data_IF_292505308989
#
_entry.id   IF_292505308989
#
_cell.length_a   1.000
_cell.length_b   1.000
_cell.length_c   1.000
_cell.angle_alpha   90.00
_cell.angle_beta   90.00
_cell.angle_gamma   90.00
#
_symmetry.space_group_name_H-M   'P 1'
#
loop_
_entity.id
_entity.type
_entity.pdbx_description
1 polymer ?
#
# COMPACT_ATOMS: atom_id res chain seq x y z
N UNK A 1 21.51 -2.20 24.62
CA UNK A 1 20.78 -1.14 25.95
C UNK A 1 21.97 -0.32 26.05
N UNK A 2 21.59 0.82 25.83
CA UNK A 2 21.83 2.32 26.28
C UNK A 2 20.72 3.22 25.65
N UNK A 3 19.81 3.87 26.95
CA UNK A 3 18.42 4.42 26.98
C UNK A 3 19.61 5.86 26.70
N UNK A 4 19.26 6.23 25.46
CA UNK A 4 19.33 8.05 25.15
C UNK A 4 17.76 8.30 25.29
N UNK A 5 17.44 9.64 26.21
CA UNK A 5 16.45 9.89 26.08
C UNK A 5 15.90 10.22 24.29
N UNK A 6 15.27 9.62 23.82
CA UNK A 6 14.87 9.91 21.98
C UNK A 6 13.75 10.62 22.15
N UNK A 7 13.42 11.33 22.86
CA UNK A 7 12.44 12.41 22.31
C UNK A 7 12.43 13.68 22.84
N UNK A 8 12.01 14.82 21.73
CA UNK A 8 11.48 15.81 22.09
C UNK A 8 10.59 15.93 22.80
N UNK A 9 10.51 16.27 24.01
CA UNK A 9 9.50 16.28 25.31
C UNK A 9 8.63 16.95 24.37
N UNK A 10 7.03 16.98 24.48
CA UNK A 10 5.96 17.63 24.19
C UNK A 10 5.64 18.81 24.99
N UNK A 11 6.08 20.04 25.16
CA UNK A 11 6.19 21.08 26.11
C UNK A 11 4.53 21.39 26.02
N UNK A 12 4.20 21.51 26.84
CA UNK A 12 3.01 21.89 27.24
C UNK A 12 2.56 23.29 27.02
N UNK A 13 3.67 24.16 26.84
CA UNK A 13 3.04 25.49 27.72
C UNK A 13 4.45 26.37 26.73
N UNK A 14 4.17 26.51 25.41
CA UNK A 14 4.50 26.90 24.20
C UNK A 14 3.19 27.84 24.56
N UNK A 15 3.43 29.35 24.63
CA UNK A 15 2.51 30.38 24.46
C UNK A 15 2.03 30.75 22.84
N UNK A 16 2.77 30.41 22.14
CA UNK A 16 2.34 30.51 20.73
C UNK A 16 2.28 28.96 19.59
N UNK A 17 1.22 28.96 19.33
CA UNK A 17 0.76 27.81 18.16
C UNK A 17 1.98 27.37 17.21
N UNK A 18 1.71 25.92 16.95
CA UNK A 18 3.12 25.82 16.02
C UNK A 18 2.18 25.97 14.69
N UNK A 19 3.37 26.47 13.47
CA UNK A 19 2.94 26.57 12.37
C UNK A 19 2.48 25.53 11.29
N UNK A 20 2.85 24.32 11.89
CA UNK A 20 2.21 22.98 10.87
C UNK A 20 2.51 21.92 12.17
N UNK A 21 1.60 21.30 11.79
CA UNK A 21 1.50 20.33 12.53
C UNK A 21 1.24 18.61 11.97
N UNK A 22 1.45 18.01 11.41
CA UNK A 22 1.67 16.85 10.89
C UNK A 22 1.23 15.76 11.81
N UNK A 23 0.35 14.57 11.58
CA UNK A 23 0.13 13.14 12.10
C UNK A 23 0.72 11.84 11.07
N UNK A 24 1.51 11.63 11.92
CA UNK A 24 1.88 10.31 10.61
C UNK A 24 3.52 10.89 9.80
N UNK A 25 4.51 9.85 10.60
CA UNK A 25 5.77 9.73 9.91
C UNK A 25 6.12 9.34 8.76
N UNK A 26 5.17 9.01 8.03
CA UNK A 26 5.32 8.07 6.79
C UNK A 26 5.99 9.02 5.95
N UNK A 27 5.73 8.40 4.06
CA UNK A 27 6.21 8.91 3.51
C UNK A 27 5.41 10.45 2.97
N UNK A 28 4.56 10.20 3.05
CA UNK A 28 3.28 11.31 2.95
C UNK A 28 3.41 12.89 3.95
N UNK A 29 3.38 12.56 5.36
CA UNK A 29 3.92 13.27 6.39
C UNK A 29 5.23 13.76 6.94
N UNK A 30 5.92 13.07 6.40
CA UNK A 30 7.59 13.50 6.17
C UNK A 30 7.81 14.63 5.01
N UNK A 31 7.25 13.99 3.54
CA UNK A 31 7.30 15.42 2.52
C UNK A 31 6.79 16.45 2.49
N UNK A 32 5.85 16.59 3.57
CA UNK A 32 4.65 18.08 3.70
C UNK A 32 5.92 18.49 4.88
N UNK A 33 6.29 18.06 6.08
CA UNK A 33 6.84 18.51 6.59
C UNK A 33 7.93 18.85 6.32
N UNK A 34 8.97 18.53 5.59
CA UNK A 34 10.34 18.54 4.85
C UNK A 34 9.84 19.94 3.54
N UNK A 35 8.93 19.87 3.10
CA UNK A 35 8.66 20.45 1.66
C UNK A 35 7.93 22.32 2.84
N UNK A 36 7.40 22.04 3.58
CA UNK A 36 6.87 23.37 4.19
C UNK A 36 8.03 24.02 5.07
N UNK A 37 9.00 23.07 5.70
CA UNK A 37 10.49 23.97 6.40
C UNK A 37 10.72 24.30 5.42
N UNK A 38 11.30 24.35 4.09
CA UNK A 38 12.12 24.62 3.44
C UNK A 38 11.53 25.64 2.53
N UNK A 39 10.23 26.03 2.48
CA UNK A 39 9.08 27.10 1.84
C UNK A 39 8.54 27.90 3.17
N UNK A 40 9.00 27.72 4.20
CA UNK A 40 8.97 28.25 5.52
C UNK A 40 9.75 28.81 6.59
N UNK A 41 10.85 28.80 5.97
CA UNK A 41 12.36 28.90 7.38
C UNK A 41 12.03 29.42 8.77
N UNK A 42 12.00 28.94 9.61
CA UNK A 42 12.48 29.16 11.24
C UNK A 42 10.67 28.59 11.39
N UNK A 43 9.95 28.31 11.17
CA UNK A 43 8.76 28.37 11.47
C UNK A 43 8.52 27.03 12.04
N UNK A 44 7.84 26.84 12.92
CA UNK A 44 7.61 25.97 14.28
C UNK A 44 6.57 24.57 13.62
N UNK A 45 7.48 23.63 13.22
CA UNK A 45 7.12 22.17 12.67
C UNK A 45 7.27 20.91 13.79
N UNK A 46 6.37 20.29 13.97
CA UNK A 46 6.23 19.30 14.69
C UNK A 46 5.26 18.03 13.86
N UNK A 47 6.13 16.60 13.76
CA UNK A 47 5.85 15.63 13.39
C UNK A 47 5.03 14.44 14.59
N UNK A 48 3.35 14.40 14.91
CA UNK A 48 3.57 13.00 15.83
C UNK A 48 3.98 11.65 15.11
N UNK A 49 4.07 10.95 15.68
CA UNK A 49 4.45 9.33 15.03
C UNK A 49 3.76 8.55 16.49
N UNK A 50 3.29 7.97 16.40
CA UNK A 50 2.45 6.42 17.87
C UNK A 50 3.45 6.00 17.77
N UNK A 51 4.14 5.23 16.91
CA UNK A 51 5.34 4.08 16.91
C UNK A 51 6.66 5.16 17.41
N UNK A 52 7.95 4.01 18.15
CA UNK A 52 9.03 4.22 17.99
C UNK A 52 9.71 5.00 17.26
N UNK A 53 11.05 5.49 17.30
CA UNK A 53 11.78 5.96 16.47
C UNK A 53 12.21 4.69 15.24
N UNK A 54 12.79 3.56 16.42
CA UNK A 54 13.32 2.26 15.30
C UNK A 54 11.97 1.56 14.22
N UNK A 55 10.50 1.88 14.84
CA UNK A 55 9.35 1.47 14.30
C UNK A 55 8.65 2.47 13.26
N UNK A 56 9.16 3.74 13.20
CA UNK A 56 8.52 4.74 12.16
C UNK A 56 8.60 4.43 10.97
N UNK A 57 7.83 5.16 10.23
CA UNK A 57 7.27 5.25 9.00
C UNK A 57 6.37 4.38 8.32
N UNK A 58 5.34 3.62 9.36
CA UNK A 58 4.19 3.14 8.71
C UNK A 58 4.66 2.19 7.73
N UNK A 59 3.61 1.69 6.92
CA UNK A 59 4.07 0.55 5.69
C UNK A 59 5.47 1.46 4.96
N UNK A 60 5.74 2.74 4.66
CA UNK A 60 6.41 3.01 3.76
C UNK A 60 7.56 2.54 4.13
N UNK A 61 8.04 2.29 5.47
CA UNK A 61 9.22 1.59 6.04
C UNK A 61 9.65 0.46 5.10
N UNK A 62 8.52 -0.16 5.17
CA UNK A 62 8.47 -2.13 4.73
C UNK A 62 8.66 -2.27 3.61
N UNK A 63 8.28 -1.41 2.24
CA UNK A 63 8.32 -1.42 1.26
C UNK A 63 9.76 -1.34 0.00
N UNK A 64 9.38 -1.93 -0.97
CA UNK A 64 10.71 -1.21 -1.95
C UNK A 64 10.29 0.00 -2.78
N UNK A 65 8.84 0.57 -2.42
CA UNK A 65 8.72 1.43 -2.57
C UNK A 65 8.49 1.99 -4.02
N UNK A 66 8.84 1.10 -5.24
CA UNK A 66 8.14 0.85 -6.39
C UNK A 66 7.62 2.53 -6.98
N UNK A 67 8.11 3.33 -8.22
CA UNK A 67 7.05 3.95 -8.29
C UNK A 67 7.06 3.88 -10.26
N UNK A 68 5.68 4.41 -10.87
CA UNK A 68 5.20 4.34 -11.81
C UNK A 68 5.83 5.45 -12.75
N UNK A 69 6.93 5.08 -12.87
CA UNK A 69 7.82 6.08 -13.48
C UNK A 69 8.63 5.25 -14.43
N UNK A 70 8.99 5.93 -15.16
CA UNK A 70 10.12 5.38 -16.54
C UNK A 70 11.67 5.90 -15.48
N UNK A 71 12.89 5.24 -16.07
CA UNK A 71 14.08 5.69 -15.76
C UNK A 71 14.56 6.60 -15.52
N UNK A 72 13.76 7.59 -15.88
CA UNK A 72 14.21 8.59 -15.98
C UNK A 72 13.65 9.75 -14.92
N UNK A 73 12.89 9.05 -14.78
CA UNK A 73 11.81 9.72 -13.51
C UNK A 73 10.52 10.20 -14.35
N UNK A 74 9.91 10.00 -15.37
CA UNK A 74 9.12 10.60 -16.23
C UNK A 74 7.87 9.89 -15.81
N UNK A 75 6.61 10.05 -15.75
CA UNK A 75 5.39 9.22 -15.35
C UNK A 75 5.21 7.97 -17.06
N UNK A 76 4.70 6.84 -16.46
CA UNK A 76 4.71 5.83 -17.50
C UNK A 76 3.27 6.67 -18.76
N UNK A 77 4.00 6.07 -20.05
CA UNK A 77 3.14 6.67 -20.90
C UNK A 77 1.62 6.68 -20.62
N UNK A 78 1.11 5.50 -19.89
CA UNK A 78 -0.37 5.02 -19.51
C UNK A 78 -1.03 5.86 -18.24
N UNK A 79 0.18 6.30 -17.72
CA UNK A 79 0.03 6.85 -16.26
C UNK A 79 -1.33 7.33 -15.89
N UNK A 80 -2.21 8.09 -16.32
CA UNK A 80 -3.37 8.71 -16.19
C UNK A 80 -4.53 7.86 -16.70
N UNK A 81 -4.23 7.56 -17.77
CA UNK A 81 -5.20 6.23 -18.42
C UNK A 81 -5.53 5.75 -17.62
N UNK A 82 -4.69 5.27 -17.15
CA UNK A 82 -4.40 3.53 -16.53
C UNK A 82 -5.06 3.95 -15.02
N UNK A 83 -5.07 4.85 -13.87
CA UNK A 83 -5.16 5.05 -12.85
C UNK A 83 -7.06 5.20 -13.33
N UNK A 84 -7.58 5.85 -14.41
CA UNK A 84 -8.92 5.72 -14.54
C UNK A 84 -9.52 4.84 -14.84
N UNK A 85 -8.82 4.23 -15.76
CA UNK A 85 -9.42 2.68 -15.93
C UNK A 85 -9.42 1.72 -14.71
N UNK A 86 -8.93 1.50 -14.38
CA UNK A 86 -8.36 0.41 -13.10
C UNK A 86 -9.43 1.11 -11.81
N UNK A 87 -9.80 2.29 -12.06
CA UNK A 87 -10.47 3.42 -10.76
C UNK A 87 -11.78 3.34 -11.21
N UNK A 88 -12.29 2.67 -12.50
CA UNK A 88 -13.81 2.95 -13.24
C UNK A 88 -14.38 3.68 -13.06
N UNK A 89 -13.24 5.00 -13.37
CA UNK A 89 -13.89 6.64 -13.64
C UNK A 89 -14.37 7.28 -12.86
N UNK A 90 -14.42 6.14 -11.37
CA UNK A 90 -14.70 7.29 -10.02
C UNK A 90 -13.55 7.93 -9.09
N UNK A 91 -12.09 7.71 -10.04
CA UNK A 91 -10.87 8.24 -8.92
C UNK A 91 -11.15 9.35 -9.32
N UNK A 92 -10.82 10.75 -8.89
CA UNK A 92 -10.76 12.11 -8.62
C UNK A 92 -10.42 12.78 -10.05
N UNK A 93 -10.56 13.15 -11.27
CA UNK A 93 -9.61 13.32 -12.58
C UNK A 93 -8.26 14.33 -12.03
N UNK A 94 -8.72 15.44 -11.22
CA UNK A 94 -8.17 16.66 -11.00
C UNK A 94 -6.87 15.97 -10.02
N UNK A 95 -7.25 14.72 -9.04
CA UNK A 95 -6.41 14.32 -8.71
C UNK A 95 -5.34 13.66 -9.15
N UNK A 96 -5.47 12.28 -10.21
CA UNK A 96 -4.79 12.26 -11.01
C UNK A 96 -3.88 13.05 -12.13
N UNK A 97 -4.60 14.09 -12.45
CA UNK A 97 -3.46 15.11 -13.02
C UNK A 97 -2.35 15.49 -12.54
N UNK A 98 -2.79 15.99 -11.43
CA UNK A 98 -2.03 16.62 -10.71
C UNK A 98 -0.85 15.64 -10.04
N UNK A 99 -1.23 14.18 -9.64
CA UNK A 99 -0.36 13.45 -9.02
C UNK A 99 0.49 13.13 -10.15
N UNK A 100 -0.06 13.09 -11.66
CA UNK A 100 0.99 12.83 -13.11
C UNK A 100 1.90 13.99 -13.03
N UNK A 101 1.59 15.33 -13.03
CA UNK A 101 1.89 16.17 -13.42
C UNK A 101 3.38 16.72 -12.42
N UNK A 102 2.87 15.99 -10.96
CA UNK A 102 3.96 16.43 -10.06
C UNK A 102 4.87 15.15 -9.44
N UNK A 103 4.40 14.12 -10.06
CA UNK A 103 5.25 12.89 -9.89
C UNK A 103 6.51 12.91 -9.94
N UNK A 104 7.36 13.36 -11.65
CA UNK A 104 8.80 14.07 -12.06
C UNK A 104 9.23 14.90 -11.09
N UNK A 105 8.69 15.95 -11.08
CA UNK A 105 9.06 17.42 -9.95
C UNK A 105 9.62 16.36 -8.15
N UNK A 106 8.51 15.46 -7.76
CA UNK A 106 8.77 15.61 -6.79
C UNK A 106 9.96 14.29 -6.55
N UNK A 107 10.44 13.36 -7.58
CA UNK A 107 11.34 12.38 -7.43
C UNK A 107 12.98 13.54 -7.57
N UNK A 108 12.95 14.64 -8.58
CA UNK A 108 13.64 15.26 -8.49
C UNK A 108 14.23 16.09 -7.24
N UNK A 109 13.17 16.52 -6.83
CA UNK A 109 13.32 17.51 -5.42
C UNK A 109 13.71 16.26 -4.56
N UNK A 110 13.49 14.63 -4.41
CA UNK A 110 14.22 14.15 -3.91
C UNK A 110 15.38 13.99 -3.86
N UNK A 111 16.00 13.51 -4.74
CA UNK A 111 17.33 13.24 -5.12
C UNK A 111 18.55 14.30 -5.48
N UNK A 112 17.91 15.94 -5.67
CA UNK A 112 18.60 17.10 -5.51
C UNK A 112 18.72 18.09 -4.47
N UNK A 113 17.55 17.67 -3.11
CA UNK A 113 17.65 18.14 -2.28
C UNK A 113 18.02 17.27 -1.15
N UNK A 114 17.39 16.09 -1.13
CA UNK A 114 17.39 15.29 0.07
C UNK A 114 18.16 14.23 0.06
N UNK A 115 18.98 13.78 -0.93
CA UNK A 115 20.21 13.44 -1.10
C UNK A 115 19.78 11.70 -1.32
N UNK A 116 17.98 11.68 -2.08
CA UNK A 116 17.48 10.34 -2.63
C UNK A 116 18.25 10.15 -4.08
N UNK A 117 19.12 8.41 -3.70
CA UNK A 117 19.25 7.96 -4.83
C UNK A 117 18.34 7.22 -5.27
N UNK A 118 18.42 7.19 -6.97
CA UNK A 118 17.28 6.03 -6.91
C UNK A 118 18.06 5.12 -8.19
N UNK A 119 17.37 4.02 -8.45
CA UNK A 119 17.81 2.76 -9.04
C UNK A 119 16.65 2.38 -10.25
N UNK A 120 16.71 1.49 -10.88
CA UNK A 120 15.80 0.61 -11.83
C UNK A 120 15.85 -0.52 -11.14
N UNK A 121 15.41 -1.48 -10.76
CA UNK A 121 14.87 -2.95 -10.81
C UNK A 121 13.67 -3.60 -11.28
N UNK A 122 14.05 -4.80 -11.69
CA UNK A 122 13.03 -5.52 -12.66
C UNK A 122 11.77 -5.90 -11.05
N UNK A 123 10.54 -5.86 -11.24
CA UNK A 123 9.83 -6.02 -10.26
C UNK A 123 9.70 -7.27 -9.97
N UNK A 124 9.04 -7.88 -8.73
CA UNK A 124 8.66 -9.31 -8.57
C UNK A 124 8.01 -10.27 -9.34
N UNK A 125 7.27 -9.57 -10.52
CA UNK A 125 6.57 -10.30 -11.93
C UNK A 125 7.27 -10.91 -12.78
N UNK A 126 7.63 -11.96 -12.95
CA UNK A 126 8.65 -12.50 -14.36
C UNK A 126 7.76 -11.64 -15.52
N UNK A 127 6.44 -11.96 -16.04
CA UNK A 127 5.86 -10.77 -16.76
C UNK A 127 5.78 -9.02 -16.89
N UNK A 128 6.68 -9.06 -15.72
CA UNK A 128 7.25 -7.47 -15.96
C UNK A 128 7.17 -6.91 -17.50
N UNK A 129 6.39 -5.45 -17.37
CA UNK A 129 7.13 -4.53 -18.53
C UNK A 129 8.09 -3.61 -18.38
N UNK A 130 9.32 -4.22 -17.93
CA UNK A 130 10.34 -3.50 -17.85
C UNK A 130 10.77 -3.35 -16.04
N UNK A 131 11.43 -3.04 -15.67
CA UNK A 131 12.19 -2.44 -14.59
C UNK A 131 11.70 -1.24 -13.92
N UNK A 132 10.95 -1.12 -13.13
CA UNK A 132 10.45 0.18 -12.27
C UNK A 132 11.57 1.23 -11.25
N UNK A 133 11.26 2.26 -11.34
CA UNK A 133 12.30 3.42 -10.63
C UNK A 133 11.71 3.53 -9.32
N UNK A 134 12.75 2.83 -8.12
CA UNK A 134 12.64 2.93 -6.39
C UNK A 134 13.73 3.91 -6.12
N UNK A 135 13.41 4.02 -4.73
CA UNK A 135 14.43 4.48 -4.28
C UNK A 135 15.71 3.48 -4.21
N UNK A 136 17.31 3.56 -3.93
CA UNK A 136 18.01 2.66 -3.15
C UNK A 136 17.62 2.57 -1.39
N UNK A 137 17.66 1.63 -1.22
CA UNK A 137 17.35 1.29 -0.33
C UNK A 137 15.56 1.28 0.38
N UNK A 138 14.83 1.47 -1.06
CA UNK A 138 13.66 1.50 -0.65
C UNK A 138 12.86 2.13 0.44
N UNK A 139 11.82 2.04 0.98
CA UNK A 139 10.80 3.40 1.65
C UNK A 139 11.45 3.50 3.35
N UNK A 140 12.55 2.71 3.70
CA UNK A 140 12.97 2.87 5.04
C UNK A 140 14.02 3.87 4.91
N UNK A 141 14.69 3.61 3.56
CA UNK A 141 15.81 4.65 3.17
C UNK A 141 14.98 6.01 3.02
N UNK A 142 14.01 5.92 2.10
CA UNK A 142 13.37 7.21 1.96
C UNK A 142 12.60 8.12 3.23
N UNK A 143 12.16 7.61 4.59
CA UNK A 143 11.64 7.58 5.79
C UNK A 143 13.11 8.11 6.69
N UNK A 144 13.77 7.42 6.59
CA UNK A 144 15.57 8.08 7.00
C UNK A 144 16.09 9.09 7.00
N UNK A 145 16.09 9.12 5.30
CA UNK A 145 16.33 10.72 5.06
C UNK A 145 15.13 11.64 4.99
N UNK A 146 14.35 11.99 5.26
CA UNK A 146 13.02 12.99 5.11
C UNK A 146 13.35 13.52 6.27
N UNK A 147 13.58 12.19 7.24
CA UNK A 147 13.14 12.76 8.68
C UNK A 147 14.64 13.70 9.38
N UNK A 148 15.49 12.83 8.81
CA UNK A 148 16.77 13.52 9.10
C UNK A 148 16.79 14.84 8.17
N UNK A 149 16.32 15.46 6.96
CA UNK A 149 16.10 16.85 6.40
C UNK A 149 15.01 17.48 7.31
N UNK A 150 13.83 17.14 7.63
CA UNK A 150 13.15 18.03 8.76
C UNK A 150 14.12 18.39 9.65
N UNK A 151 15.26 17.45 10.87
CA UNK A 151 15.50 17.91 11.58
C UNK A 151 16.81 19.04 11.62
N UNK A 152 16.97 18.32 10.30
CA UNK A 152 17.98 20.09 9.76
C UNK A 152 17.53 20.98 9.49
N UNK A 153 16.61 20.93 9.34
CA UNK A 153 15.19 22.43 8.55
C UNK A 153 14.80 22.86 9.94
N UNK A 154 15.13 22.14 11.21
CA UNK A 154 14.31 23.22 12.72
C UNK A 154 13.17 22.42 12.38
N UNK A 155 12.87 21.14 12.11
CA UNK A 155 11.68 20.56 12.35
C UNK A 155 11.82 19.48 13.63
N UNK A 156 10.66 18.70 13.82
CA UNK A 156 10.90 17.83 15.33
C UNK A 156 10.16 17.19 14.86
N UNK A 157 10.17 15.67 15.54
CA UNK A 157 9.58 14.10 15.25
C UNK A 157 9.18 14.01 16.61
N UNK A 158 7.69 14.06 17.61
CA UNK A 158 7.47 13.07 18.89
C UNK A 158 6.74 11.84 18.24
N UNK A 159 8.07 10.91 18.76
CA UNK A 159 7.87 9.53 18.85
C UNK A 159 6.75 9.23 19.94
N UNK A 160 6.10 7.64 19.87
CA UNK A 160 5.39 7.07 21.41
C UNK A 160 4.09 8.42 21.48
N UNK A 161 3.65 9.16 20.56
CA UNK A 161 2.58 10.30 20.54
C UNK A 161 1.71 10.61 19.39
N UNK A 162 0.11 9.81 20.28
CA UNK A 162 -1.02 9.48 19.63
C UNK A 162 -1.85 10.39 19.68
N UNK A 163 -2.33 10.90 18.67
CA UNK A 163 -3.52 12.05 18.34
C UNK A 163 -4.50 11.27 18.10
N UNK A 164 -5.94 12.05 19.14
CA UNK A 164 -6.78 11.30 19.68
C UNK A 164 -8.41 11.70 19.10
N UNK A 165 -8.21 13.01 19.29
CA UNK A 165 -9.23 14.28 18.56
C UNK A 165 -8.46 15.46 17.93
N UNK A 166 -9.28 16.31 16.84
CA UNK A 166 -8.99 17.46 16.46
C UNK A 166 -9.99 18.61 17.29
N UNK A 167 -8.62 19.73 17.56
CA UNK A 167 -9.78 20.82 18.19
C UNK A 167 -10.12 22.08 17.13
N UNK A 168 -11.34 22.13 17.26
CA UNK A 168 -11.53 23.91 16.92
C UNK A 168 -11.56 25.16 17.45
N UNK A 169 -11.39 26.12 16.47
CA UNK A 169 -11.89 27.24 17.29
C UNK A 169 -13.63 27.59 17.12
N UNK A 170 -13.64 28.85 17.64
CA UNK A 170 -15.18 29.03 17.68
C UNK A 170 -15.70 29.13 16.41
N UNK A 171 -14.92 29.16 14.90
CA UNK A 171 -15.63 29.49 13.96
C UNK A 171 -15.62 27.97 13.35
N UNK A 172 -14.68 27.43 14.05
CA UNK A 172 -15.59 25.68 13.39
C UNK A 172 -13.69 25.37 12.31
N UNK A 173 -12.92 25.98 12.55
CA UNK A 173 -11.70 26.08 11.89
C UNK A 173 -10.27 25.11 13.09
N UNK A 174 -9.66 24.16 12.04
CA UNK A 174 -8.93 23.19 12.97
C UNK A 174 -7.74 23.90 13.61
N UNK A 175 -7.55 24.30 14.76
CA UNK A 175 -6.50 24.91 15.24
C UNK A 175 -5.45 23.93 16.17
N UNK A 176 -5.44 23.25 16.27
CA UNK A 176 -4.95 21.69 17.38
C UNK A 176 -5.26 20.51 16.84
N UNK A 177 -4.91 19.70 17.82
CA UNK A 177 -4.85 18.48 18.16
C UNK A 177 -5.02 17.85 19.42
N UNK A 178 -5.26 16.87 20.05
CA UNK A 178 -5.39 16.19 21.44
C UNK A 178 -4.32 15.01 21.38
N UNK A 179 -3.28 15.01 22.02
CA UNK A 179 -2.01 13.76 21.78
C UNK A 179 -2.06 13.23 23.28
N UNK A 180 -2.39 11.51 22.97
CA UNK A 180 -1.67 10.72 24.15
C UNK A 180 -0.74 10.69 24.15
N UNK A 181 0.21 10.92 25.00
CA UNK A 181 1.67 10.44 25.17
C UNK A 181 1.81 10.13 26.71
N UNK A 182 2.75 9.33 27.03
CA UNK A 182 3.25 9.15 28.65
C UNK A 182 2.14 8.53 28.90
N UNK A 183 0.81 7.68 28.47
CA UNK A 183 -0.26 8.34 29.58
C UNK A 183 -0.89 8.80 29.74
N UNK A 184 -0.80 10.52 29.35
CA UNK A 184 -1.46 11.65 29.44
C UNK A 184 -1.88 11.95 28.31
N UNK A 185 -2.67 12.82 28.47
CA UNK A 185 -3.74 13.44 27.46
C UNK A 185 -3.31 14.96 27.38
N UNK A 186 -2.41 15.79 26.06
CA UNK A 186 -2.33 16.81 26.39
C UNK A 186 -3.03 17.76 24.61
N UNK A 187 -3.12 18.91 24.80
CA UNK A 187 -3.69 19.75 23.36
C UNK A 187 -2.17 19.92 23.00
N UNK A 188 -2.22 20.28 21.76
CA UNK A 188 -1.35 20.62 21.01
C UNK A 188 -1.78 21.69 19.88
N UNK A 189 -1.94 23.21 19.94
CA UNK A 189 -2.26 24.37 19.13
C UNK A 189 -0.75 24.21 18.01
N UNK A 190 -2.32 24.87 16.76
CA UNK A 190 -1.24 24.51 15.53
C UNK A 190 -2.20 25.32 14.26
N UNK A 191 -1.96 26.50 13.70
CA UNK A 191 -2.25 27.00 13.01
C UNK A 191 -3.01 25.99 11.43
N UNK A 192 -2.09 24.77 11.39
CA UNK A 192 -2.54 23.73 10.18
C UNK A 192 -1.95 22.51 10.53
N UNK A 193 -2.95 21.37 10.39
CA UNK A 193 -2.88 20.43 10.47
C UNK A 193 -3.09 19.21 9.34
N UNK A 194 -2.23 18.60 9.42
CA UNK A 194 -1.86 17.80 8.17
C UNK A 194 -2.03 16.24 8.62
N UNK A 195 -2.89 15.30 8.57
CA UNK A 195 -3.50 14.06 8.95
C UNK A 195 -2.26 12.92 7.11
N UNK A 196 -1.80 12.46 8.11
CA UNK A 196 -0.55 11.71 6.81
C UNK A 196 -0.51 10.30 8.03
N UNK A 197 -1.56 9.67 8.50
CA UNK A 197 -1.58 8.05 9.39
C UNK A 197 -1.74 7.06 8.82
N UNK A 198 -1.92 7.13 7.35
CA UNK A 198 -2.05 5.97 7.38
C UNK A 198 -3.52 5.61 6.48
N UNK A 199 -4.26 4.48 6.45
CA UNK A 199 -5.28 3.65 6.12
C UNK A 199 -5.70 3.02 7.44
N UNK A 200 -7.16 2.25 7.35
CA UNK A 200 -7.56 1.44 8.52
C UNK A 200 -7.34 -0.17 8.52
N UNK A 201 -6.17 -0.60 7.80
CA UNK A 201 -5.68 -1.97 7.18
C UNK A 201 -5.31 -2.35 8.80
N UNK A 202 -4.46 -1.79 9.68
CA UNK A 202 -4.43 -2.29 11.06
C UNK A 202 -5.63 -2.32 11.73
N UNK A 203 -6.78 -1.68 11.71
CA UNK A 203 -7.88 -1.64 12.40
C UNK A 203 -8.57 -3.06 12.10
N UNK A 204 -8.96 -3.88 12.88
CA UNK A 204 -9.93 -5.04 13.28
C UNK A 204 -11.39 -5.19 12.86
N UNK A 205 -11.66 -3.77 13.61
CA UNK A 205 -13.06 -3.02 13.84
C UNK A 205 -13.17 -2.54 12.96
N UNK A 206 -12.82 -1.58 12.25
CA UNK A 206 -12.80 -0.92 11.21
C UNK A 206 -13.00 -1.49 9.99
N UNK A 207 -11.99 -2.90 9.76
CA UNK A 207 -12.12 -3.70 8.21
C UNK A 207 -13.30 -4.59 8.90
N UNK A 208 -13.92 -4.91 9.38
CA UNK A 208 -15.22 -5.88 9.85
C UNK A 208 -16.53 -4.73 9.51
N UNK A 209 -16.47 -3.15 10.00
CA UNK A 209 -17.40 -2.45 9.43
C UNK A 209 -17.73 -1.76 8.40
N UNK A 210 -16.48 -1.93 7.31
CA UNK A 210 -16.19 -1.37 5.95
C UNK A 210 -16.24 -2.54 5.19
N UNK A 211 -15.37 -3.28 4.87
CA UNK A 211 -14.92 -4.42 4.19
C UNK A 211 -15.85 -5.02 4.17
N UNK A 212 -16.45 -5.33 5.12
CA UNK A 212 -17.66 -6.39 5.43
C UNK A 212 -17.18 -7.89 6.71
N UNK A 213 -17.97 -9.17 6.49
CA UNK A 213 -17.39 -10.09 7.14
C UNK A 213 -16.30 -10.64 7.12
N UNK A 214 -15.80 -11.21 8.27
CA UNK A 214 -14.32 -11.64 7.61
C UNK A 214 -13.16 -10.75 8.08
N UNK A 215 -13.28 -9.43 7.49
CA UNK A 215 -12.48 -8.49 7.05
C UNK A 215 -11.70 -8.02 8.60
N UNK A 216 -11.89 -8.35 10.14
CA UNK A 216 -10.88 -8.10 11.13
C UNK A 216 -10.03 -9.19 10.79
N UNK A 217 -10.23 -10.32 10.34
CA UNK A 217 -9.13 -11.46 10.29
C UNK A 217 -8.16 -11.46 9.09
N UNK A 218 -8.37 -10.20 8.41
CA UNK A 218 -7.12 -9.95 7.66
C UNK A 218 -5.91 -9.32 8.15
N UNK A 219 -4.63 -9.96 8.12
CA UNK A 219 -3.58 -9.28 8.42
C UNK A 219 -2.79 -8.36 7.84
N UNK A 220 -2.43 -7.21 7.83
CA UNK A 220 -1.50 -6.75 7.20
C UNK A 220 -0.11 -7.19 6.64
N UNK A 221 0.08 -6.70 5.71
CA UNK A 221 1.12 -7.44 4.57
C UNK A 221 2.88 -7.25 5.40
N UNK A 222 2.95 -6.31 6.06
CA UNK A 222 4.03 -6.02 7.10
C UNK A 222 3.90 -5.49 8.43
N UNK A 223 4.48 -5.25 9.25
CA UNK A 223 4.51 -4.32 10.68
C UNK A 223 3.95 -3.24 10.76
N UNK A 224 4.22 -2.18 9.84
CA UNK A 224 4.18 -1.18 9.64
C UNK A 224 2.59 -1.23 9.64
N UNK A 225 2.00 -1.57 9.22
CA UNK A 225 0.65 -1.75 8.75
C UNK A 225 -0.18 -1.99 9.93
N UNK A 226 0.20 -2.71 10.78
CA UNK A 226 -0.64 -2.71 12.58
C UNK A 226 -0.76 -1.15 13.26
N UNK A 227 -0.17 0.00 12.93
CA UNK A 227 -0.65 1.40 13.09
C UNK A 227 -1.09 2.11 12.54
N UNK A 228 -1.71 1.78 11.41
CA UNK A 228 -2.85 1.84 10.38
C UNK A 228 -3.72 1.55 10.80
N UNK A 229 -4.43 2.42 11.92
CA UNK A 229 -5.66 1.82 12.69
C UNK A 229 -7.05 2.81 12.18
N UNK A 230 -7.23 3.80 11.04
CA UNK A 230 -8.15 4.59 10.81
C UNK A 230 -8.02 5.80 11.86
N UNK A 231 -7.24 6.26 12.75
CA UNK A 231 -8.05 7.23 13.77
C UNK A 231 -8.43 8.87 13.13
N UNK A 232 -7.01 9.07 12.18
CA UNK A 232 -6.95 9.91 11.36
C UNK A 232 -8.50 10.56 10.90
N UNK A 233 -8.96 9.68 10.04
CA UNK A 233 -9.89 9.58 9.26
C UNK A 233 -11.14 9.67 10.04
N UNK A 234 -11.34 8.87 11.45
CA UNK A 234 -12.52 9.45 12.36
C UNK A 234 -12.09 10.85 12.60
N UNK A 235 -11.35 11.03 13.09
CA UNK A 235 -11.16 12.47 13.72
C UNK A 235 -11.61 13.36 12.77
N UNK A 236 -10.99 13.62 11.56
CA UNK A 236 -11.58 14.41 11.03
C UNK A 236 -13.07 14.28 10.55
N UNK A 237 -13.66 13.36 10.22
CA UNK A 237 -15.13 12.90 10.50
C UNK A 237 -16.03 13.55 11.29
N UNK A 238 -15.43 12.89 12.82
CA UNK A 238 -15.72 13.84 13.74
C UNK A 238 -16.07 15.11 13.74
N UNK A 239 -15.26 16.18 12.89
CA UNK A 239 -15.57 17.73 12.78
C UNK A 239 -16.10 18.17 11.20
N UNK A 240 -16.50 17.10 10.85
CA UNK A 240 -17.15 17.19 9.26
C UNK A 240 -16.72 17.11 8.08
N UNK A 241 -15.67 16.52 8.27
CA UNK A 241 -15.04 15.76 6.96
C UNK A 241 -16.14 14.94 6.07
N UNK A 242 -16.21 14.86 4.50
CA UNK A 242 -16.51 13.72 3.71
C UNK A 242 -15.18 12.82 3.58
N UNK A 243 -15.91 11.38 3.62
CA UNK A 243 -15.17 10.54 3.07
C UNK A 243 -15.06 10.11 1.18
N UNK A 244 -14.29 9.85 1.19
CA UNK A 244 -13.67 9.50 -0.16
C UNK A 244 -13.13 8.08 0.01
N UNK A 245 -13.07 7.33 -1.69
CA UNK A 245 -12.56 6.18 -2.09
C UNK A 245 -13.60 5.36 -2.02
N UNK A 246 -12.99 3.76 -1.85
CA UNK A 246 -13.57 2.75 -1.81
C UNK A 246 -13.71 1.72 -0.49
N UNK A 247 -14.66 2.28 0.48
CA UNK A 247 -14.26 1.90 1.86
C UNK A 247 -14.71 0.15 1.91
N UNK A 248 -15.37 -0.64 0.79
CA UNK A 248 -15.61 -1.93 1.04
C UNK A 248 -14.19 -2.58 0.10
N UNK A 249 -13.58 -2.11 -0.43
CA UNK A 249 -12.39 -1.96 -0.94
C UNK A 249 -10.98 -1.64 -0.39
N UNK A 250 -9.57 -2.95 -0.87
CA UNK A 250 -8.39 -2.58 -0.46
C UNK A 250 -7.36 -3.41 -1.47
N UNK A 251 -6.20 -2.23 -1.28
CA UNK A 251 -4.93 -3.18 -1.96
C UNK A 251 -4.61 -4.72 -1.34
N UNK A 252 -4.69 -5.81 -1.71
CA UNK A 252 -3.95 -7.01 -0.83
C UNK A 252 -3.00 -7.76 -1.23
N UNK A 253 -2.26 -8.39 -1.40
CA UNK A 253 -1.37 -9.18 -1.81
C UNK A 253 -1.03 -10.76 -1.71
N UNK A 254 -1.01 -11.73 -2.59
CA UNK A 254 -0.99 -13.02 -2.04
C UNK A 254 0.03 -13.19 -1.49
N UNK A 255 0.10 -14.22 -0.13
CA UNK A 255 1.09 -13.98 0.73
C UNK A 255 1.19 -15.71 1.25
N UNK A 256 2.71 -16.39 1.24
CA UNK A 256 2.65 -17.37 2.12
C UNK A 256 2.28 -17.03 3.60
N UNK A 257 1.09 -17.43 4.11
CA UNK A 257 0.86 -17.49 5.93
C UNK A 257 2.13 -18.50 6.71
N UNK A 258 2.43 -19.23 6.17
CA UNK A 258 3.65 -19.71 7.36
C UNK A 258 4.36 -18.79 7.39
N UNK A 259 4.74 -17.31 7.11
CA UNK A 259 5.95 -16.71 6.72
C UNK A 259 5.35 -15.54 7.87
N UNK A 260 6.29 -15.15 8.60
CA UNK A 260 6.15 -13.85 8.97
C UNK A 260 6.84 -12.67 8.67
N UNK A 261 7.80 -12.88 7.44
CA UNK A 261 8.88 -12.02 7.07
C UNK A 261 7.70 -10.89 6.29
N UNK A 262 7.56 -9.94 6.08
CA UNK A 262 6.98 -8.19 5.46
C UNK A 262 6.93 -9.12 3.95
N UNK A 263 5.96 -8.78 3.31
CA UNK A 263 5.71 -9.00 2.05
C UNK A 263 6.02 -10.25 1.37
N UNK A 264 6.18 -11.45 2.28
CA UNK A 264 6.50 -12.78 2.03
C UNK A 264 5.36 -13.76 0.36
N UNK A 265 5.61 -12.62 -0.14
CA UNK A 265 4.63 -13.05 -1.50
C UNK A 265 4.79 -14.04 -2.40
N UNK A 266 4.02 -14.53 -3.01
CA UNK A 266 3.71 -15.89 -3.33
C UNK A 266 3.26 -15.61 -5.40
N UNK A 267 3.79 -14.63 -6.09
CA UNK A 267 3.14 -14.38 -7.26
C UNK A 267 3.53 -15.31 -8.52
N UNK A 268 4.18 -16.45 -8.14
CA UNK A 268 3.86 -17.44 -9.49
C UNK A 268 2.91 -18.21 -10.02
N UNK A 269 1.68 -17.62 -9.51
CA UNK A 269 0.33 -18.11 -9.71
C UNK A 269 -0.11 -18.11 -11.04
N UNK A 270 0.70 -17.48 -11.57
CA UNK A 270 -0.02 -17.67 -14.02
C UNK A 270 1.14 -18.97 -13.85
N UNK A 271 1.66 -19.22 -14.00
CA UNK A 271 2.62 -20.88 -13.70
C UNK A 271 2.31 -22.00 -13.23
N UNK A 272 1.10 -22.41 -12.12
CA UNK A 272 0.15 -22.85 -12.08
C UNK A 272 -0.99 -22.99 -11.85
N UNK A 273 -1.50 -23.41 -10.78
CA UNK A 273 -2.95 -23.24 -10.59
C UNK A 273 -3.56 -23.04 -9.06
N UNK A 274 -4.41 -22.28 -8.97
CA UNK A 274 -4.72 -21.87 -7.52
C UNK A 274 -6.22 -22.56 -7.03
N UNK A 275 -5.74 -23.69 -6.33
CA UNK A 275 -7.29 -24.01 -5.35
C UNK A 275 -7.52 -23.94 -4.06
N UNK A 276 -8.78 -23.82 -3.92
CA UNK A 276 -9.43 -23.54 -2.66
C UNK A 276 -8.81 -24.86 -1.49
N UNK A 277 -9.18 -25.12 -0.57
CA UNK A 277 -9.64 -26.00 0.72
C UNK A 277 -10.63 -27.29 0.30
N UNK A 278 -10.95 -27.09 -0.87
CA UNK A 278 -11.41 -27.85 -1.48
C UNK A 278 -11.03 -28.71 -2.28
N UNK A 279 -9.72 -28.73 -2.69
CA UNK A 279 -9.06 -28.99 -4.20
C UNK A 279 -9.81 -28.55 -5.51
N UNK A 280 -10.30 -27.68 -5.45
CA UNK A 280 -10.79 -26.74 -6.98
C UNK A 280 -10.22 -25.97 -6.82
N UNK A 281 -10.55 -25.52 -8.50
CA UNK A 281 -10.09 -24.01 -9.34
C UNK A 281 -11.05 -23.18 -8.94
N UNK A 282 -10.97 -21.92 -8.50
CA UNK A 282 -11.61 -20.86 -8.48
C UNK A 282 -11.66 -19.27 -9.02
N UNK A 283 -10.18 -19.27 -10.06
CA UNK A 283 -10.26 -18.09 -10.77
C UNK A 283 -10.01 -18.43 -12.06
N UNK A 284 -9.36 -17.30 -12.56
CA UNK A 284 -8.66 -17.87 -13.92
C UNK A 284 -6.97 -16.65 -13.82
N UNK A 285 -6.27 -18.11 -13.35
CA UNK A 285 -4.66 -17.29 -13.04
C UNK A 285 -3.98 -17.06 -14.04
N UNK A 286 -4.71 -17.21 -15.32
CA UNK A 286 -3.89 -16.29 -16.55
C UNK A 286 -4.57 -15.04 -17.56
N UNK A 287 -5.71 -14.70 -16.45
CA UNK A 287 -6.35 -13.27 -16.90
C UNK A 287 -5.84 -12.55 -17.65
N UNK A 288 -4.62 -12.22 -16.61
CA UNK A 288 -3.82 -10.42 -17.44
C UNK A 288 -2.32 -11.21 -16.56
N UNK A 289 -1.73 -10.46 -16.85
CA UNK A 289 -0.43 -10.05 -15.84
C UNK A 289 -0.37 -9.85 -14.58
N UNK A 290 0.39 -10.26 -13.92
CA UNK A 290 0.29 -10.02 -12.10
C UNK A 290 0.22 -9.02 -11.91
N UNK A 291 0.65 -7.68 -12.09
CA UNK A 291 0.92 -6.52 -12.24
C UNK A 291 -0.62 -6.15 -12.24
N UNK A 292 -1.17 -6.59 -12.78
CA UNK A 292 -3.08 -5.87 -12.72
C UNK A 292 -3.87 -7.13 -11.95
N UNK A 293 -3.57 -8.12 -11.94
CA UNK A 293 -4.25 -9.00 -11.10
C UNK A 293 -4.19 -9.88 -10.06
N UNK A 294 -2.83 -9.33 -9.15
CA UNK A 294 -2.14 -9.92 -7.97
C UNK A 294 -3.32 -9.36 -6.34
N UNK A 295 -3.47 -8.18 -6.97
CA UNK A 295 -4.83 -7.56 -5.88
C UNK A 295 -6.53 -8.24 -6.33
N UNK A 296 -6.59 -8.14 -7.13
CA UNK A 296 -7.93 -9.19 -7.03
C UNK A 296 -7.62 -10.62 -6.72
N UNK A 297 -6.84 -11.13 -7.17
CA UNK A 297 -6.40 -12.73 -7.02
C UNK A 297 -6.07 -12.82 -5.12
N UNK A 298 -5.54 -11.46 -4.82
CA UNK A 298 -5.57 -11.96 -3.31
C UNK A 298 -7.09 -11.92 -2.67
N UNK A 299 -8.00 -10.62 -2.85
CA UNK A 299 -9.55 -10.57 -3.09
C UNK A 299 -10.07 -11.65 -3.16
N UNK A 300 -10.25 -12.65 -4.36
CA UNK A 300 -10.74 -13.64 -4.33
C UNK A 300 -10.14 -14.85 -3.17
N UNK A 301 -8.70 -14.92 -3.48
CA UNK A 301 -8.17 -15.90 -1.97
C UNK A 301 -9.16 -15.50 -0.72
N UNK A 302 -9.48 -13.94 -0.12
CA UNK A 302 -10.35 -13.65 0.83
C UNK A 302 -11.21 -14.24 0.58
N UNK A 303 -12.44 -14.11 -0.30
CA UNK A 303 -13.72 -13.87 -0.86
C UNK A 303 -14.29 -14.96 -1.08
N UNK A 304 -13.50 -15.65 -1.80
CA UNK A 304 -14.09 -16.91 -2.22
C UNK A 304 -13.35 -18.68 -1.85
N UNK A 305 -12.01 -17.95 -1.90
CA UNK A 305 -11.57 -19.37 -1.09
C UNK A 305 -11.34 -19.24 0.38
N UNK A 306 -12.26 -18.17 1.29
CA UNK A 306 -12.21 -18.55 2.62
C UNK A 306 -10.69 -18.16 3.30
N UNK A 307 -9.80 -17.42 2.66
CA UNK A 307 -8.74 -17.23 3.17
C UNK A 307 -7.92 -18.23 3.22
N UNK A 308 -8.24 -19.68 2.37
CA UNK A 308 -7.14 -20.84 2.27
C UNK A 308 -7.09 -21.55 0.92
N UNK A 309 -6.14 -20.91 0.58
CA UNK A 309 -5.81 -21.61 -1.25
C UNK A 309 -4.35 -22.16 -1.26
N UNK A 310 -4.70 -22.76 -2.31
CA UNK A 310 -2.82 -23.46 -2.76
C UNK A 310 -2.20 -23.11 -3.98
N UNK A 311 -1.36 -22.59 -4.44
CA UNK A 311 -0.82 -22.48 -5.20
C UNK A 311 -0.10 -24.11 -5.49
N UNK A 312 -0.43 -24.94 -6.57
CA UNK A 312 0.08 -26.09 -7.08
C UNK A 312 0.54 -25.68 -8.73
N UNK A 313 1.91 -25.89 -8.91
CA UNK A 313 2.77 -25.82 -9.77
C UNK A 313 3.86 -27.39 -9.60
N UNK A 314 4.53 -27.12 -10.52
CA UNK A 314 5.12 -28.95 -10.77
C UNK A 314 7.08 -28.11 -11.42
N UNK A 315 7.30 -29.66 -11.38
CA UNK A 315 8.71 -29.07 -11.93
C UNK A 315 9.39 -28.14 -13.26
N UNK A 316 8.44 -27.66 -14.29
CA UNK A 316 8.80 -26.75 -14.83
C UNK A 316 8.89 -25.12 -14.57
N UNK A 317 7.84 -25.12 -13.23
CA UNK A 317 8.06 -23.77 -12.60
C UNK A 317 9.87 -23.00 -12.45
N UNK A 318 10.51 -23.92 -11.96
CA UNK A 318 12.28 -23.54 -11.74
C UNK A 318 12.82 -23.49 -12.96
N UNK A 319 12.33 -24.11 -14.19
CA UNK A 319 13.23 -23.68 -15.16
C UNK A 319 12.62 -22.08 -16.23
N UNK A 320 11.64 -21.62 -15.29
CA UNK A 320 11.22 -20.44 -15.58
C UNK A 320 12.36 -19.09 -15.26
N UNK A 321 12.88 -18.61 -16.55
CA UNK A 321 14.19 -17.60 -15.83
C UNK A 321 13.29 -16.23 -14.95
N UNK A 322 14.17 -16.56 -14.02
CA UNK A 322 14.14 -15.13 -13.41
C UNK A 322 12.50 -15.81 -12.09
N UNK A 323 12.00 -16.76 -12.16
CA UNK A 323 10.65 -17.04 -11.38
C UNK A 323 11.18 -16.86 -9.99
N UNK A 324 12.34 -17.08 -9.46
CA UNK A 324 12.80 -16.74 -7.74
C UNK A 324 12.10 -15.57 -7.60
N UNK A 325 12.20 -14.54 -8.39
CA UNK A 325 11.73 -13.07 -8.05
C UNK A 325 9.95 -13.25 -7.51
N UNK A 326 9.12 -14.25 -7.73
CA UNK A 326 7.98 -14.35 -7.73
C UNK A 326 7.49 -15.09 -6.82
N UNK A 327 8.48 -15.59 -5.80
CA UNK A 327 8.47 -15.95 -4.77
C UNK A 327 9.76 -15.52 -3.74
N UNK A 328 8.64 -15.08 -2.90
CA UNK A 328 9.89 -13.99 -1.89
C UNK A 328 9.27 -14.42 -0.13
N UNK A 329 8.58 -15.28 -0.21
CA UNK A 329 8.56 -16.11 1.00
C UNK A 329 10.16 -16.98 1.38
N UNK A 330 10.14 -16.81 2.63
CA UNK A 330 11.11 -17.44 3.39
C UNK A 330 11.00 -18.57 3.34
N UNK A 331 9.63 -19.85 3.09
CA UNK A 331 9.72 -21.03 2.95
C UNK A 331 9.48 -22.07 1.99
N UNK A 332 10.29 -22.99 1.88
CA UNK A 332 10.41 -23.85 1.30
C UNK A 332 8.78 -24.45 0.83
N UNK A 333 8.36 -24.73 -0.71
CA UNK A 333 7.50 -24.85 -1.10
C UNK A 333 7.20 -26.95 -0.22
N UNK A 334 5.87 -27.13 0.12
CA UNK A 334 5.59 -28.69 0.44
C UNK A 334 5.47 -28.97 -1.15
N UNK A 335 6.88 -30.22 -1.47
CA UNK A 335 6.94 -31.04 -1.95
C UNK A 335 6.16 -32.84 -2.32
N UNK A 336 5.82 -33.17 -3.51
CA UNK A 336 5.51 -34.86 -3.34
C UNK A 336 6.01 -35.36 -5.06
N UNK A 337 6.07 -36.54 -5.20
CA UNK A 337 6.44 -37.04 -6.42
C UNK A 337 5.10 -36.69 -7.31
N UNK A 338 3.98 -37.19 -6.44
CA UNK A 338 2.70 -37.48 -7.57
C UNK A 338 1.62 -36.34 -6.06
N UNK A 339 0.59 -35.91 -7.02
CA UNK A 339 -0.70 -35.06 -6.62
C UNK A 339 -1.27 -35.82 -5.88
N UNK A 340 -1.19 -37.05 -5.38
CA UNK A 340 -2.18 -37.67 -4.56
C UNK A 340 -1.38 -37.66 -3.63
N UNK A 341 -0.26 -37.51 -3.74
CA UNK A 341 0.56 -37.94 -1.92
C UNK A 341 0.77 -36.20 -1.52
N UNK A 342 0.50 -35.11 -2.33
CA UNK A 342 0.85 -33.84 -2.31
C UNK A 342 -0.51 -32.97 -1.40
N UNK A 343 -1.88 -33.76 -2.12
CA UNK A 343 -2.90 -33.27 -1.61
C UNK A 343 -2.81 -34.32 0.46
N UNK A 344 -2.60 -35.17 0.09
CA UNK A 344 -2.54 -35.73 2.00
C UNK A 344 -1.32 -35.30 2.36
N UNK A 345 -0.22 -34.42 2.21
CA UNK A 345 0.50 -32.92 2.82
C UNK A 345 -0.31 -31.57 2.77
N UNK A 346 -1.36 -31.73 1.97
CA UNK A 346 -2.02 -30.41 2.44
C UNK A 346 -3.16 -30.42 3.20
N UNK A 347 -3.13 -31.63 3.55
CA UNK A 347 -4.87 -31.92 4.22
C UNK A 347 -6.01 -31.80 3.34
N UNK A 348 -5.62 -32.04 2.08
CA UNK A 348 -6.79 -32.30 0.90
C UNK A 348 -7.37 -33.52 0.42
N UNK A 349 -8.37 -33.08 0.06
CA UNK A 349 -9.01 -34.59 -0.43
C UNK A 349 -7.99 -34.91 -2.15
N UNK A 350 -7.52 -36.52 -1.74
CA UNK A 350 -6.55 -36.34 -3.13
C UNK A 350 -7.38 -36.61 -3.91
N UNK A 351 -8.20 -37.48 -4.16
CA UNK A 351 -9.72 -38.01 -5.28
C UNK A 351 -9.47 -36.37 -5.74
N UNK A 352 -10.05 -35.57 -5.10
CA UNK A 352 -10.40 -34.34 -5.72
C UNK A 352 -9.34 -33.51 -6.59
N UNK A 353 -7.76 -33.19 -5.65
CA UNK A 353 -7.15 -32.26 -6.23
C UNK A 353 -6.87 -33.26 -7.98
N UNK A 354 -6.34 -34.41 -7.43
CA UNK A 354 -5.97 -35.33 -9.40
C UNK A 354 -6.93 -34.95 -9.69
N UNK A 355 -8.05 -34.94 -9.76
CA UNK A 355 -9.62 -34.76 -10.61
C UNK A 355 -9.55 -33.59 -11.25
N UNK A 356 -8.98 -32.41 -10.37
CA UNK A 356 -9.03 -30.74 -10.79
C UNK A 356 -7.80 -30.74 -12.05
N UNK A 357 -6.40 -31.55 -11.14
CA UNK A 357 -5.12 -31.22 -11.94
C UNK A 357 -5.54 -31.82 -13.58
N UNK A 358 -5.73 -33.26 -13.75
CA UNK A 358 -6.28 -33.78 -14.26
C UNK A 358 -7.28 -33.05 -15.13
N UNK A 359 -8.44 -32.36 -14.89
CA UNK A 359 -9.47 -31.64 -15.44
C UNK A 359 -8.50 -30.39 -16.41
N UNK A 360 -7.30 -29.69 -15.75
CA UNK A 360 -6.77 -28.80 -16.34
C UNK A 360 -5.67 -29.97 -17.37
N UNK A 361 -5.34 -30.51 -16.99
CA UNK A 361 -4.38 -31.36 -18.15
C UNK A 361 -4.83 -31.16 -19.39
N UNK A 362 -6.23 -32.49 -19.19
CA UNK A 362 -7.13 -32.71 -20.48
C UNK A 362 -7.84 -31.22 -20.85
N UNK A 363 -7.63 -29.88 -20.67
CA UNK A 363 -8.17 -28.46 -21.40
C UNK A 363 -6.99 -28.31 -21.80
N UNK A 364 -5.52 -27.86 -21.35
CA UNK A 364 -4.76 -27.67 -22.00
C UNK A 364 -4.31 -27.96 -23.64
N UNK A 365 -4.90 -28.20 -24.53
CA UNK A 365 -4.75 -28.12 -25.73
C UNK A 365 -4.37 -27.00 -26.72
N UNK A 366 -4.55 -26.50 -26.04
CA UNK A 366 -3.87 -24.54 -27.04
C UNK A 366 -2.53 -24.66 -28.01
N UNK A 367 -2.89 -24.44 -29.19
CA UNK A 367 -1.66 -24.57 -29.74
C UNK A 367 -0.36 -23.26 -30.16
N UNK A 368 -1.09 -22.58 -28.85
CA UNK A 368 -0.17 -21.11 -28.88
C UNK A 368 1.27 -21.27 -28.53
N UNK A 369 2.22 -20.36 -28.91
CA UNK A 369 3.60 -20.60 -28.21
C UNK A 369 3.27 -20.61 -27.49
N UNK A 370 4.20 -20.92 -26.15
CA UNK A 370 4.35 -20.62 -24.63
C UNK A 370 5.18 -19.40 -24.72
N UNK A 371 5.05 -19.13 -24.16
CA UNK A 371 6.37 -17.57 -23.43
C UNK A 371 5.89 -17.00 -21.77
N UNK A 372 6.62 -17.11 -20.94
CA UNK A 372 6.64 -16.87 -19.99
C UNK A 372 6.49 -15.74 -19.32
N UNK A 373 6.99 -14.61 -20.09
CA UNK A 373 7.55 -13.08 -20.02
C UNK A 373 6.04 -12.27 -20.92
N UNK A 374 5.44 -12.91 -21.04
CA UNK A 374 4.56 -12.01 -21.75
C UNK A 374 3.10 -12.89 -22.12
N UNK A 375 2.01 -12.07 -22.21
CA UNK A 375 0.38 -12.59 -22.51
C UNK A 375 0.91 -13.47 -23.68
N UNK A 376 0.47 -14.76 -23.28
CA UNK A 376 0.81 -15.51 -24.58
C UNK A 376 -0.01 -16.34 -25.38
N UNK A 377 -1.75 -16.16 -24.73
CA UNK A 377 -2.76 -16.65 -25.27
C UNK A 377 -2.66 -18.29 -25.03
N UNK A 378 -2.06 -18.83 -24.72
CA UNK A 378 -1.68 -20.34 -24.21
C UNK A 378 -2.59 -20.50 -23.33
N UNK A 379 -3.90 -20.65 -23.43
CA UNK A 379 -5.45 -21.04 -23.13
C UNK A 379 -5.89 -22.09 -22.63
N UNK A 380 -7.01 -22.86 -21.80
CA UNK A 380 -7.64 -23.95 -21.77
C UNK A 380 -9.06 -23.98 -22.48
N UNK A 381 -8.90 -25.05 -22.89
CA UNK A 381 -10.55 -25.33 -23.73
C UNK A 381 -10.93 -25.82 -22.91
N UNK A 382 -12.56 -25.65 -22.71
CA UNK A 382 -13.51 -26.34 -22.19
C UNK A 382 -13.61 -26.49 -20.85
N UNK A 383 -13.15 -25.57 -20.31
CA UNK A 383 -12.26 -25.20 -18.69
C UNK A 383 -13.25 -24.34 -18.09
N UNK A 384 -13.84 -24.62 -16.98
CA UNK A 384 -14.49 -23.48 -15.75
C UNK A 384 -13.89 -23.80 -14.44
N UNK A 385 -13.22 -22.68 -14.32
CA UNK A 385 -13.08 -21.11 -14.57
C UNK A 385 -12.17 -21.35 -15.92
N UNK A 386 -11.71 -20.64 -16.71
CA UNK A 386 -10.88 -21.09 -18.03
C UNK A 386 -8.99 -20.57 -17.48
N UNK A 387 -8.13 -20.84 -18.16
CA UNK A 387 -6.95 -20.16 -18.02
C UNK A 387 -6.63 -19.44 -19.67
N UNK A 388 -6.57 -18.08 -19.17
CA UNK A 388 -6.50 -17.40 -20.13
C UNK A 388 -4.87 -17.35 -21.26
N UNK A 389 -4.33 -17.62 -20.12
CA UNK A 389 -2.36 -17.69 -20.78
C UNK A 389 -1.47 -18.42 -19.85
N UNK A 390 -0.67 -19.02 -20.32
CA UNK A 390 0.03 -19.79 -19.75
C UNK A 390 -0.37 -21.18 -19.09
N UNK A 391 -1.34 -21.41 -20.22
CA UNK A 391 -1.88 -22.98 -19.66
C UNK A 391 -1.38 -24.12 -20.22
N UNK A 392 -0.41 -24.63 -19.22
CA UNK A 392 0.50 -25.58 -19.59
C UNK A 392 0.54 -26.66 -18.68
N UNK A 393 0.63 -28.32 -18.87
CA UNK A 393 -0.15 -29.05 -18.02
C UNK A 393 0.95 -29.56 -16.48
N UNK A 394 0.65 -29.92 -16.02
CA UNK A 394 0.89 -29.85 -14.70
C UNK A 394 1.96 -31.42 -14.56
N UNK A 395 2.58 -32.37 -15.21
CA UNK A 395 2.74 -33.33 -15.59
C UNK A 395 4.03 -33.87 -15.38
N UNK A 396 4.84 -32.65 -14.38
CA UNK A 396 6.40 -33.15 -14.35
C UNK A 396 6.60 -32.87 -13.08
N UNK A 397 6.49 -34.42 -12.08
CA UNK A 397 7.02 -33.56 -10.87
C UNK A 397 8.30 -33.69 -11.05
N UNK A 398 8.72 -32.98 -9.41
CA UNK A 398 8.41 -33.35 -8.06
C UNK A 398 6.95 -32.13 -8.19
N UNK A 399 5.61 -32.27 -7.82
CA UNK A 399 4.76 -31.45 -7.68
C UNK A 399 5.06 -30.36 -6.29
N UNK A 400 4.80 -28.98 -6.60
CA UNK A 400 5.14 -28.21 -5.36
C UNK A 400 3.76 -27.57 -4.77
N UNK A 401 3.80 -27.16 -4.23
CA UNK A 401 2.86 -26.37 -3.32
C UNK A 401 3.33 -25.09 -2.52
N UNK A 402 2.55 -24.00 -2.26
CA UNK A 402 2.63 -22.64 -1.03
C UNK A 402 1.14 -22.64 -1.07
N UNK A 403 0.86 -22.60 0.34
CA UNK A 403 -0.29 -22.31 0.57
C UNK A 403 -0.46 -20.68 0.73
N UNK A 404 -1.39 -19.62 0.37
CA UNK A 404 -1.83 -18.26 -0.06
C UNK A 404 -2.85 -17.99 0.63
N UNK A 405 -2.57 -17.23 1.64
CA UNK A 405 -3.53 -16.22 2.08
C UNK A 405 -3.54 -14.73 1.63
N UNK A 406 -4.47 -13.99 1.75
CA UNK A 406 -5.07 -12.69 1.02
C UNK A 406 -4.09 -12.01 2.72
N UNK A 407 -3.10 -11.01 1.91
CA UNK A 407 -2.96 -9.92 3.21
C UNK A 407 -3.28 -8.76 3.20
N UNK A 408 -3.55 -7.62 3.90
CA UNK A 408 -4.12 -6.36 3.96
C UNK A 408 -2.47 -5.61 3.46
N UNK A 409 -2.61 -4.61 2.66
CA UNK A 409 -1.98 -4.00 2.12
C UNK A 409 -1.86 -2.26 2.79
N UNK A 410 -2.53 -1.76 1.98
CA UNK A 410 -3.46 -0.24 2.78
C UNK A 410 -5.15 -0.62 2.12
N UNK A 411 -6.01 -0.08 2.60
CA UNK A 411 -7.58 0.60 2.27
C UNK A 411 -7.64 1.40 1.27
N UNK A 412 -8.29 1.45 0.41
CA UNK A 412 -8.84 2.38 -0.37
C UNK A 412 -9.68 3.90 -0.09
N UNK A 413 -10.40 3.26 1.27
CA UNK A 413 -11.57 4.49 1.54
C UNK A 413 -10.56 5.40 2.34
N UNK A 414 -10.83 6.92 2.34
CA UNK A 414 -10.04 7.72 2.93
C UNK A 414 -10.81 9.23 3.44
N UNK A 415 -10.30 10.11 3.42
CA UNK A 415 -11.01 11.73 3.17
C UNK A 415 -10.94 11.97 2.11
N UNK A 416 -12.12 12.47 1.98
CA UNK A 416 -12.28 13.43 0.34
C UNK A 416 -11.49 14.64 1.01
N UNK A 417 -10.58 14.92 -0.66
CA UNK A 417 -9.46 15.94 -0.58
C UNK A 417 -9.66 16.18 -2.10
N UNK A 418 -9.36 18.06 -2.25
CA UNK A 418 -8.83 18.45 -3.44
C UNK A 418 -7.77 18.24 -4.06
N UNK A 419 -7.14 18.38 -5.37
CA UNK A 419 -5.79 18.40 -5.77
C UNK A 419 -5.04 19.52 -4.98
N UNK A 420 -5.46 20.15 -3.88
CA UNK A 420 -4.29 20.66 -2.78
C UNK A 420 -4.41 20.08 -1.34
N UNK A 421 -4.78 18.90 -1.65
CA UNK A 421 -4.78 18.30 -0.12
C UNK A 421 -5.25 18.91 0.88
N UNK A 422 -6.39 19.30 0.28
CA UNK A 422 -7.02 19.96 1.75
C UNK A 422 -8.58 18.89 1.83
N UNK A 423 -8.79 19.11 3.52
CA UNK A 423 -10.14 18.36 3.74
C UNK A 423 -11.25 18.86 2.96
N UNK A 424 -12.36 18.01 2.55
CA UNK A 424 -13.85 18.82 2.04
C UNK A 424 -14.55 18.30 3.31
N UNK A 425 -15.61 18.88 3.26
CA UNK A 425 -17.35 18.47 3.87
C UNK A 425 -17.78 18.10 2.72
N UNK A 426 -18.89 17.04 3.22
CA UNK A 426 -20.28 16.44 2.29
C UNK A 426 -20.57 17.38 1.15
N UNK A 427 -20.07 18.71 1.21
CA UNK A 427 -20.48 19.60 0.43
C UNK A 427 -19.70 20.14 -0.78
N UNK A 428 -18.35 20.15 -0.37
CA UNK A 428 -17.13 19.84 -1.13
C UNK A 428 -16.93 21.30 -1.06
N UNK A 429 -17.19 21.99 0.14
CA UNK A 429 -16.31 23.42 0.92
C UNK A 429 -14.63 22.58 1.66
N UNK A 430 -13.43 23.58 1.71
CA UNK A 430 -12.10 22.94 3.08
C UNK A 430 -13.20 23.25 3.79
N UNK A 431 -12.70 22.38 5.02
CA UNK A 431 -12.53 22.79 6.58
C UNK A 431 -11.01 22.98 6.82
N UNK A 432 -10.90 24.45 6.84
CA UNK A 432 -10.04 25.47 7.30
C UNK A 432 -9.19 24.95 8.50
N UNK A 433 -8.11 24.96 8.01
CA UNK A 433 -6.55 24.05 8.95
C UNK A 433 -6.42 22.59 8.94
N UNK A 434 -7.46 22.29 8.09
CA UNK A 434 -7.11 20.61 7.99
C UNK A 434 -7.21 20.14 6.45
N UNK A 435 -5.83 19.53 6.37
CA UNK A 435 -5.48 18.85 5.33
C UNK A 435 -5.07 17.53 5.61
N UNK A 436 -5.22 16.74 3.98
CA UNK A 436 -4.70 15.09 4.75
C UNK A 436 -3.98 14.02 3.30
N UNK A 437 -2.85 14.04 3.26
CA UNK A 437 -2.10 13.07 2.56
C UNK A 437 -1.72 11.43 2.55
N UNK A 438 -1.61 11.01 1.46
CA UNK A 438 -1.54 9.14 1.45
C UNK A 438 -2.34 8.97 1.64
N UNK A 439 -2.36 7.62 2.27
CA UNK A 439 -3.73 6.80 2.42
C UNK A 439 -4.67 7.12 3.55
N UNK A 440 -4.09 8.00 3.98
CA UNK A 440 -5.88 8.92 4.89
C UNK A 440 -6.35 9.76 4.02
N UNK A 441 -6.00 9.77 2.46
CA UNK A 441 -6.63 10.41 1.69
C UNK A 441 -7.23 9.37 0.46
N UNK A 442 -9.01 9.35 0.41
CA UNK A 442 -8.97 8.37 -0.26
C UNK A 442 -8.80 8.59 -1.82
N UNK A 443 -8.20 7.94 -2.80
CA UNK A 443 -8.10 8.31 -4.15
C UNK A 443 -8.78 6.89 -4.90
N UNK A 444 -8.51 5.83 -4.08
CA UNK A 444 -8.62 4.87 -5.18
C UNK A 444 -9.93 3.74 -5.02
N UNK A 445 -10.30 3.12 -5.92
CA UNK A 445 -11.54 2.67 -6.19
C UNK A 445 -11.29 1.32 -7.53
N UNK A 446 -12.16 0.12 -7.09
CA UNK A 446 -11.85 -1.29 -7.71
C UNK A 446 -10.98 -1.62 -7.64
N UNK A 447 -9.84 -1.45 -8.85
CA UNK A 447 -8.14 -1.73 -8.93
C UNK A 447 -7.58 -0.66 -8.63
N UNK A 448 -5.77 -1.35 -7.91
CA UNK A 448 -5.05 -0.64 -7.24
C UNK A 448 -4.05 -0.55 -8.62
N UNK A 449 -3.61 0.71 -9.21
CA UNK A 449 -2.68 0.87 -10.24
C UNK A 449 -1.61 0.51 -9.03
N UNK A 450 -0.54 -0.25 -9.90
CA UNK A 450 0.74 -0.97 -9.21
C UNK A 450 1.79 0.24 -9.07
N UNK A 451 2.53 0.52 -8.08
CA UNK A 451 3.27 1.06 -8.01
C UNK A 451 3.17 2.95 -7.59
N UNK A 452 1.60 3.38 -7.41
CA UNK A 452 1.32 4.54 -6.98
C UNK A 452 1.48 5.61 -5.93
N UNK A 453 1.24 4.24 -4.78
CA UNK A 453 0.82 4.50 -3.48
C UNK A 453 2.18 5.32 -2.23
N UNK A 454 3.02 4.72 -2.73
CA UNK A 454 3.97 5.79 -1.82
C UNK A 454 4.50 7.04 -2.81
N UNK A 455 4.61 7.04 -4.02
CA UNK A 455 4.44 8.39 -5.10
C UNK A 455 3.67 9.49 -4.72
N UNK A 456 2.08 9.00 -4.54
CA UNK A 456 1.16 9.48 -3.82
C UNK A 456 1.59 10.39 -3.08
N UNK A 457 1.54 9.32 -1.75
CA UNK A 457 2.19 10.25 -0.73
C UNK A 457 3.26 11.12 -0.93
N UNK A 458 4.20 10.87 -1.28
CA UNK A 458 5.61 11.82 -1.31
C UNK A 458 4.93 13.22 -2.48
N UNK A 459 4.23 13.23 -3.27
CA UNK A 459 3.72 14.08 -4.27
C UNK A 459 2.78 15.09 -4.00
N UNK A 460 1.74 14.37 -2.86
CA UNK A 460 0.96 15.14 -2.40
C UNK A 460 1.41 15.34 -1.22
N UNK A 461 2.36 14.99 -0.35
CA UNK A 461 2.90 15.21 0.57
C UNK A 461 3.81 16.59 0.41
N UNK A 462 4.86 16.85 -0.61
CA UNK A 462 5.60 17.88 -1.03
C UNK A 462 4.62 18.97 -1.00
N UNK A 463 3.51 18.48 -2.19
CA UNK A 463 2.88 19.96 -2.89
C UNK A 463 2.17 20.65 -1.80
N UNK A 464 1.45 19.72 -0.89
CA UNK A 464 0.70 20.56 0.37
C UNK A 464 1.48 20.98 1.10
N UNK A 465 2.79 20.78 1.24
CA UNK A 465 3.88 21.46 1.99
C UNK A 465 4.18 23.12 1.87
N UNK A 466 4.70 22.90 0.73
CA UNK A 466 4.41 24.34 -0.51
C UNK A 466 3.18 25.12 -0.64
N UNK A 467 2.28 24.33 -0.79
CA UNK A 467 1.35 25.13 -0.51
C UNK A 467 0.77 26.00 0.48
N UNK A 468 0.60 24.79 1.80
CA UNK A 468 0.26 25.81 2.70
C UNK A 468 1.17 26.40 3.56
N UNK A 469 2.85 26.43 3.40
CA UNK A 469 3.39 27.64 3.52
C UNK A 469 3.34 28.76 2.48
N UNK A 470 2.53 28.71 1.76
CA UNK A 470 2.10 30.54 0.50
C UNK A 470 1.06 30.57 1.27
N UNK A 471 0.10 29.84 2.01
CA UNK A 471 -0.69 30.46 2.24
C UNK A 471 -1.24 31.49 3.57
N UNK A 472 -1.44 32.40 3.39
CA UNK A 472 -1.70 33.38 5.08
C UNK A 472 -2.41 32.75 5.70
N UNK A 473 -2.06 32.82 7.17
CA UNK A 473 -2.35 32.41 8.05
C UNK A 473 -4.04 32.85 8.43
N UNK A 474 -4.75 32.09 9.06
CA UNK A 474 -6.31 31.78 9.31
C UNK A 474 -5.96 33.21 10.06
N UNK A 475 -7.43 34.04 9.88
CA UNK A 475 -7.68 34.98 10.56
C UNK A 475 -7.75 34.17 12.21
N UNK A 476 -7.28 34.71 13.53
CA UNK A 476 -7.27 34.20 14.17
C UNK A 476 -8.28 34.71 15.11
#
# INVERSE_FOLDING_TARGET
>A
MSDVPDTAALSSDAADPLDLLVVGCGAGGLATAVSFAENAPGSRVLVLERSSRYNRGGNTAWTGSFFRLAADGTPADDFASRMHELGEGQSDAEQISALCENAEPTVRWLADHHGVRFETRPTYFVTSRGPRLMPVGGGAALVAGLATSLERLGGSIAYGARATSLSTDAFGAVDGVRVQEGGRLRHIAARRVVLACGGFQGNPELLERHVGPTGGELRPVAPGGKNNRGEGIEMAVAVGAARSGQYDRFHGEPVDPRSHQAEALVMAYPYGILVNADGRRFLDEGADTPDNTFGEVAYRIWREARQSAYLICDAKLVRIEGHERSLLTDKDPITAPTIDELARKLDLAPDELSWTVARFNDACRSTAAYDPARLDGKHTVGLVPPKSNWAVELDTGPYMAWPVHCAITFTFGGLRTDARSRVLTERGRPIEGLYAVGETAGLYYSRYPGATSVLRALTFGRTAGAEIARAPAPAG
#
